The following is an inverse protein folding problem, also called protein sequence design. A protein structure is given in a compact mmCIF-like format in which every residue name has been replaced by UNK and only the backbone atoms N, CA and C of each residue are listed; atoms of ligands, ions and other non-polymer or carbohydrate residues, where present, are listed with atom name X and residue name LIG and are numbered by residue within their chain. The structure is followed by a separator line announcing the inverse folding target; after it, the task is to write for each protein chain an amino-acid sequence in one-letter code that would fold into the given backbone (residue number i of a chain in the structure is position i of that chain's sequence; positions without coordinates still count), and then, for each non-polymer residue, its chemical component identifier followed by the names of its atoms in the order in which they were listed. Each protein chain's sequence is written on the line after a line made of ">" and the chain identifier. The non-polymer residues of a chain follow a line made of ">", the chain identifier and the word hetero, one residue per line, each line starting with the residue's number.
data_IF_705382004305
#
_entry.id   IF_705382004305
#
_cell.length_a   1.000
_cell.length_b   1.000
_cell.length_c   1.000
_cell.angle_alpha   90.00
_cell.angle_beta   90.00
_cell.angle_gamma   90.00
#
_symmetry.space_group_name_H-M   'P 1'
#
loop_
_entity.id
_entity.type
_entity.pdbx_description
1 polymer ?
#
# COMPACT_ATOMS: atom_id res chain seq x y z
N UNK A 1 5.49 17.39 5.89
CA UNK A 1 3.82 17.14 6.46
C UNK A 1 4.47 15.92 5.14
N UNK A 2 4.05 14.60 5.41
CA UNK A 2 3.52 13.48 4.50
C UNK A 2 2.38 13.57 3.47
N UNK A 3 2.67 13.82 2.67
CA UNK A 3 0.75 14.54 1.52
C UNK A 3 0.35 12.67 1.01
N UNK A 4 -0.77 12.51 1.22
CA UNK A 4 -1.01 11.71 0.44
C UNK A 4 -0.72 10.89 -0.47
N UNK A 5 -0.65 12.05 -1.73
CA UNK A 5 0.15 11.43 -2.82
C UNK A 5 1.39 11.08 -2.49
N UNK A 6 2.77 11.70 -2.05
CA UNK A 6 3.29 11.00 -2.04
C UNK A 6 3.75 9.55 -0.98
N UNK A 7 2.82 9.01 0.03
CA UNK A 7 2.25 7.64 0.32
C UNK A 7 1.80 7.11 -0.85
N UNK A 8 0.96 7.46 -1.19
CA UNK A 8 0.92 6.82 -2.88
C UNK A 8 2.01 6.58 -3.71
N UNK A 9 2.40 7.40 -3.90
CA UNK A 9 4.23 7.10 -4.57
C UNK A 9 4.59 6.13 -4.43
N UNK A 10 5.22 6.23 -3.01
CA UNK A 10 5.38 5.23 -2.08
C UNK A 10 5.45 3.90 -2.52
N UNK A 11 3.57 4.07 -2.14
CA UNK A 11 3.44 2.42 -1.97
C UNK A 11 3.57 1.46 -3.75
N UNK A 12 2.94 2.48 -4.28
CA UNK A 12 3.30 2.03 -5.85
C UNK A 12 4.95 1.75 -6.40
N UNK A 13 6.25 2.23 -5.94
CA UNK A 13 7.20 1.97 -5.76
C UNK A 13 7.41 1.02 -5.19
N UNK A 14 7.00 0.19 -4.06
CA UNK A 14 7.39 -0.47 -3.42
C UNK A 14 6.34 -1.72 -3.81
N UNK A 15 5.25 -1.62 -4.82
CA UNK A 15 5.03 -2.88 -5.25
C UNK A 15 5.40 -3.58 -6.50
N UNK A 16 5.94 -2.14 -7.05
CA UNK A 16 7.14 -2.58 -8.12
C UNK A 16 8.43 -2.98 -8.02
N UNK A 17 8.74 -3.02 -6.76
CA UNK A 17 9.92 -3.54 -6.01
C UNK A 17 9.43 -5.12 -5.85
N UNK A 18 8.17 -5.37 -5.68
CA UNK A 18 7.70 -6.30 -5.52
C UNK A 18 7.48 -6.88 -3.75
N UNK A 19 7.42 -5.33 -3.04
CA UNK A 19 7.54 -4.79 -1.37
C UNK A 19 6.07 -5.12 -0.85
N UNK A 20 5.47 -6.33 -1.14
CA UNK A 20 3.90 -6.18 -1.32
C UNK A 20 3.46 -5.78 0.45
N UNK A 21 4.14 -6.38 1.31
CA UNK A 21 3.95 -6.53 2.93
C UNK A 21 3.84 -4.33 2.97
N UNK A 22 5.35 -4.20 2.44
CA UNK A 22 5.30 -2.71 2.69
C UNK A 22 4.92 -1.66 2.29
N UNK A 23 4.65 -2.00 0.82
CA UNK A 23 3.17 -1.46 -0.10
C UNK A 23 1.65 -1.35 0.61
N UNK A 24 1.74 -2.56 1.15
CA UNK A 24 0.01 -3.10 2.26
C UNK A 24 0.39 -1.53 3.16
N UNK A 25 1.29 -1.88 3.54
CA UNK A 25 1.45 -0.84 5.26
C UNK A 25 1.13 0.92 5.03
N UNK A 26 1.86 0.93 3.44
CA UNK A 26 2.13 2.15 3.00
C UNK A 26 0.58 2.74 2.43
N UNK A 27 -0.23 1.73 1.86
CA UNK A 27 -1.27 2.32 1.87
C UNK A 27 -2.52 2.11 2.98
N UNK A 28 -2.17 1.47 3.91
CA UNK A 28 -2.85 2.05 5.25
C UNK A 28 -2.50 2.81 5.85
N UNK A 29 -1.43 3.29 6.25
CA UNK A 29 -0.89 5.17 6.12
C UNK A 29 -2.07 6.05 5.21
N UNK A 30 -2.27 5.53 3.87
CA UNK A 30 -2.48 6.62 3.36
C UNK A 30 -3.94 6.70 3.46
N UNK A 31 -4.71 5.67 4.33
CA UNK A 31 -6.27 6.29 4.69
C UNK A 31 -6.07 6.75 5.53
N UNK A 32 -5.21 7.27 6.42
CA UNK A 32 -5.13 8.26 7.66
C UNK A 32 -5.33 9.75 6.91
N UNK A 33 -4.42 10.21 5.68
CA UNK A 33 -4.33 11.19 5.17
C UNK A 33 -5.44 11.29 3.96
N UNK A 34 -6.52 10.12 3.50
CA UNK A 34 -7.46 10.13 2.34
C UNK A 34 -8.39 11.33 2.92
N UNK A 35 -8.66 12.51 1.85
CA UNK A 35 -9.00 13.38 2.39
C UNK A 35 -10.58 13.01 1.35
N UNK A 36 -11.06 12.27 0.74
CA UNK A 36 -12.11 11.76 0.19
C UNK A 36 -12.14 10.46 0.81
N UNK A 37 -13.65 9.66 0.81
CA UNK A 37 -14.63 7.98 0.81
C UNK A 37 -13.76 7.62 -0.20
N UNK A 38 -13.65 7.89 -1.46
CA UNK A 38 -13.24 7.41 -2.49
C UNK A 38 -11.22 6.87 -2.26
N UNK A 39 -11.12 8.00 -1.88
CA UNK A 39 -9.53 8.09 -1.96
C UNK A 39 -9.36 7.04 -0.79
N UNK A 40 -9.91 6.81 0.17
CA UNK A 40 -9.83 5.63 1.65
C UNK A 40 -10.30 4.40 0.63
N UNK A 41 -11.47 4.39 0.05
CA UNK A 41 -11.49 2.77 -0.33
C UNK A 41 -10.90 2.26 -1.61
N UNK A 42 -9.93 3.46 -2.08
CA UNK A 42 -8.70 3.25 -3.46
C UNK A 42 -7.71 2.77 -3.00
N UNK A 43 -7.61 3.39 -1.57
CA UNK A 43 -5.93 2.99 -0.22
C UNK A 43 -6.41 1.40 0.30
N UNK A 44 -7.81 1.10 0.79
CA UNK A 44 -8.21 0.03 1.01
C UNK A 44 -8.27 -1.28 0.40
N UNK A 45 -8.39 -1.00 -0.93
CA UNK A 45 -8.34 -2.13 -1.88
C UNK A 45 -7.18 -2.50 -2.29
N UNK A 46 -6.20 -2.05 -2.36
CA UNK A 46 -4.81 -1.97 -3.01
C UNK A 46 -3.93 -2.45 -1.36
N UNK A 47 -4.30 -1.75 -0.39
CA UNK A 47 -3.97 -2.65 0.69
C UNK A 47 -4.09 -3.61 0.36
N UNK A 48 -5.07 -3.95 0.77
CA UNK A 48 -5.90 -5.67 1.10
C UNK A 48 -5.43 -6.38 -0.48
N UNK A 49 -4.93 -6.04 -1.47
CA UNK A 49 -4.41 -6.48 -2.68
C UNK A 49 -3.06 -6.95 -2.91
N UNK A 50 -2.30 -5.90 -1.97
CA UNK A 50 -0.81 -6.05 -1.21
C UNK A 50 -0.88 -6.89 -0.62
N UNK A 51 -1.51 -7.04 0.77
CA UNK A 51 -1.67 -7.97 1.68
C UNK A 51 -1.86 -9.37 1.09
N UNK A 52 -2.59 -9.66 0.37
CA UNK A 52 -2.78 -11.01 -0.12
C UNK A 52 -1.50 -11.46 -0.85
N UNK A 53 -0.98 -10.62 -2.01
CA UNK A 53 0.20 -10.86 -2.74
C UNK A 53 1.41 -11.13 -1.65
N UNK A 54 1.83 -10.39 -0.75
CA UNK A 54 2.46 -10.77 0.62
C UNK A 54 2.34 -12.06 0.90
N UNK A 55 1.46 -12.74 0.61
CA UNK A 55 1.38 -14.39 1.54
C UNK A 55 1.54 -14.90 0.87
N UNK A 56 1.52 -14.80 -0.51
CA UNK A 56 2.11 -15.61 -1.64
C UNK A 56 4.00 -16.08 -1.74
N UNK A 57 4.16 -17.35 -1.23
CA UNK A 57 5.72 -17.60 -0.95
C UNK A 57 6.88 -16.85 -1.88
N UNK A 58 6.26 -16.63 -3.54
CA UNK A 58 6.91 -15.73 -4.27
C UNK A 58 7.90 -14.38 -3.88
N UNK A 59 6.50 -13.88 -3.23
CA UNK A 59 6.60 -12.28 -2.62
C UNK A 59 7.14 -12.08 -1.32
N UNK A 60 6.58 -13.02 -0.61
CA UNK A 60 7.06 -13.15 0.81
C UNK A 60 8.42 -12.57 1.07
N UNK A 61 8.44 -11.36 1.76
CA UNK A 61 9.52 -10.55 2.44
C UNK A 61 9.84 -11.37 3.28
N UNK A 62 11.13 -11.97 2.95
CA UNK A 62 11.07 -12.55 4.48
C UNK A 62 12.07 -11.10 5.40
N UNK A 63 11.53 -12.33 6.40
CA UNK A 63 11.81 -11.53 7.83
C UNK A 63 13.41 -10.74 8.17
#
# INVERSE_FOLDING_TARGET
>A
MKDFHQLIQRAKELEEKGLFRRAANTYSEAIDWALTDEERECCAIDANRCSRKARLPRWAEGW
#
